data_IF_219078249988
#
_entry.id   IF_219078249988
#
_cell.length_a   1.000
_cell.length_b   1.000
_cell.length_c   1.000
_cell.angle_alpha   90.00
_cell.angle_beta   90.00
_cell.angle_gamma   90.00
#
_symmetry.space_group_name_H-M   'P 1'
#
loop_
_entity.id
_entity.type
_entity.pdbx_description
1 polymer ?
#
# COMPACT_ATOMS: atom_id res chain seq x y z
N UNK A 1 -47.01 6.94 -29.84
CA UNK A 1 -46.87 8.24 -29.40
C UNK A 1 -46.11 8.16 -27.67
N UNK A 2 -44.98 8.90 -27.64
CA UNK A 2 -44.19 9.05 -26.45
C UNK A 2 -43.72 10.08 -26.67
N UNK A 3 -43.78 11.06 -26.08
CA UNK A 3 -43.01 11.78 -25.78
C UNK A 3 -41.79 12.30 -25.40
N UNK A 4 -40.78 12.44 -26.40
CA UNK A 4 -39.13 13.09 -26.34
C UNK A 4 -39.14 13.90 -25.02
N UNK A 5 -39.15 13.98 -23.59
CA UNK A 5 -38.27 14.56 -23.08
C UNK A 5 -37.18 14.96 -22.98
N UNK A 6 -36.61 16.22 -23.69
CA UNK A 6 -35.23 16.44 -23.88
C UNK A 6 -35.11 17.25 -22.58
N UNK A 7 -34.08 16.54 -21.62
CA UNK A 7 -33.76 17.19 -20.53
C UNK A 7 -32.70 18.35 -20.78
N UNK A 8 -33.47 19.57 -21.34
CA UNK A 8 -32.51 20.30 -20.97
C UNK A 8 -31.59 20.63 -19.61
N UNK A 9 -31.11 20.00 -19.33
CA UNK A 9 -29.99 20.37 -18.04
C UNK A 9 -29.57 21.60 -18.60
N UNK A 10 -29.77 23.11 -18.31
CA UNK A 10 -29.58 24.07 -17.96
C UNK A 10 -28.47 24.24 -17.01
N UNK A 11 -27.25 24.18 -17.15
CA UNK A 11 -25.96 24.19 -17.10
C UNK A 11 -26.16 25.67 -16.06
N UNK A 12 -26.68 25.71 -14.69
CA UNK A 12 -26.21 27.10 -14.23
C UNK A 12 -24.96 27.07 -14.14
N UNK A 13 -24.34 27.66 -14.90
CA UNK A 13 -23.32 28.28 -15.44
C UNK A 13 -23.15 29.64 -13.51
N UNK A 14 -23.22 28.89 -12.85
CA UNK A 14 -22.47 29.46 -11.13
C UNK A 14 -21.05 30.36 -11.78
N UNK A 15 -21.73 31.34 -12.37
CA UNK A 15 -20.84 32.99 -12.43
C UNK A 15 -20.56 32.95 -10.53
N UNK A 16 -19.39 32.63 -10.32
CA UNK A 16 -18.50 32.60 -9.04
C UNK A 16 -18.76 34.29 -8.65
N UNK A 17 -19.50 34.84 -8.35
CA UNK A 17 -19.66 36.18 -8.06
C UNK A 17 -18.30 36.18 -6.60
N UNK A 18 -17.86 36.89 -6.51
CA UNK A 18 -16.58 36.85 -5.80
C UNK A 18 -16.98 37.69 -4.28
N UNK A 19 -17.96 36.81 -3.67
CA UNK A 19 -17.90 37.54 -2.55
C UNK A 19 -18.06 36.70 -1.36
N UNK A 20 -16.40 36.28 -0.91
CA UNK A 20 -16.30 35.98 0.10
C UNK A 20 -17.38 35.71 0.99
N UNK A 21 -17.97 34.62 1.05
CA UNK A 21 -19.21 34.32 2.15
C UNK A 21 -18.19 34.49 3.57
N UNK A 22 -18.80 35.32 4.47
CA UNK A 22 -18.56 35.77 5.47
C UNK A 22 -19.53 36.60 6.56
N UNK A 23 -19.51 35.45 7.75
CA UNK A 23 -20.68 35.85 8.68
C UNK A 23 -20.73 37.46 8.80
N UNK A 24 -19.74 38.33 8.85
CA UNK A 24 -19.39 40.02 8.42
C UNK A 24 -20.64 40.45 7.05
N UNK A 25 -20.59 39.83 6.27
CA UNK A 25 -22.02 40.39 5.04
C UNK A 25 -23.08 39.61 5.43
N UNK A 26 -23.07 38.64 6.23
CA UNK A 26 -24.55 38.71 6.72
C UNK A 26 -25.02 39.51 7.60
N UNK A 27 -24.47 40.10 8.67
CA UNK A 27 -24.85 40.72 9.72
C UNK A 27 -25.46 41.99 8.97
N UNK A 28 -24.06 42.48 7.89
CA UNK A 28 -24.46 43.59 7.05
C UNK A 28 -25.79 43.74 6.72
N UNK A 29 -26.32 42.46 6.23
CA UNK A 29 -27.39 42.52 5.39
C UNK A 29 -28.43 42.71 6.51
N UNK A 30 -28.61 42.30 7.74
CA UNK A 30 -29.98 42.10 8.72
C UNK A 30 -29.59 43.79 9.13
N UNK A 31 -28.59 44.48 9.40
CA UNK A 31 -28.58 45.51 9.62
C UNK A 31 -29.35 46.75 8.39
N UNK A 32 -28.69 46.05 6.82
CA UNK A 32 -29.81 46.96 5.69
C UNK A 32 -31.27 46.39 6.06
N UNK A 33 -31.62 45.79 6.08
CA UNK A 33 -33.26 45.29 6.32
C UNK A 33 -33.53 45.91 7.42
N UNK A 34 -33.00 46.03 8.67
CA UNK A 34 -33.58 47.02 9.92
C UNK A 34 -33.59 48.19 9.17
N UNK A 35 -32.59 48.79 8.54
CA UNK A 35 -32.92 50.33 8.17
C UNK A 35 -33.46 50.71 7.11
N UNK A 36 -33.85 49.62 6.63
CA UNK A 36 -35.07 49.79 5.09
C UNK A 36 -36.66 49.92 6.04
N UNK A 37 -36.78 49.60 7.31
CA UNK A 37 -37.71 49.97 8.35
C UNK A 37 -38.01 51.23 8.56
N UNK A 38 -38.47 52.36 7.68
CA UNK A 38 -38.35 53.68 8.71
C UNK A 38 -39.27 53.89 9.48
N UNK A 39 -39.08 54.73 10.41
CA UNK A 39 -40.31 55.44 10.97
C UNK A 39 -41.12 55.76 10.98
N UNK A 40 -41.22 56.46 9.65
CA UNK A 40 -42.35 57.46 8.95
C UNK A 40 -43.56 56.16 8.55
N UNK A 41 -42.83 54.81 7.99
CA UNK A 41 -43.47 53.93 7.34
C UNK A 41 -44.13 53.07 8.45
N UNK A 42 -43.79 53.30 9.71
CA UNK A 42 -44.25 52.36 11.10
C UNK A 42 -45.04 53.28 11.64
N UNK A 43 -45.37 54.39 11.69
CA UNK A 43 -46.25 55.69 12.20
C UNK A 43 -47.29 55.93 11.50
N UNK A 44 -47.17 55.34 9.98
CA UNK A 44 -48.52 55.41 9.10
C UNK A 44 -49.58 54.46 9.13
N UNK A 45 -49.03 53.03 9.90
CA UNK A 45 -49.83 52.17 10.11
C UNK A 45 -50.73 52.27 12.00
N UNK A 46 -49.83 53.07 12.41
CA UNK A 46 -50.56 53.25 13.49
C UNK A 46 -51.72 53.86 14.06
N UNK A 47 -52.90 53.56 15.00
CA UNK A 47 -54.38 54.31 14.42
C UNK A 47 -53.63 55.86 15.12
N UNK A 48 -54.15 56.70 14.20
CA UNK A 48 -54.29 58.59 15.12
C UNK A 48 -54.93 58.29 15.86
N UNK A 49 -55.71 58.06 16.28
CA UNK A 49 -56.40 57.84 18.06
C UNK A 49 -55.13 57.58 19.01
N UNK A 50 -54.19 56.60 19.21
CA UNK A 50 -53.39 56.44 20.07
C UNK A 50 -51.86 57.11 19.75
N UNK A 51 -51.76 58.12 18.81
CA UNK A 51 -50.23 58.64 18.10
C UNK A 51 -49.64 59.63 19.58
N UNK A 52 -50.95 60.53 20.28
CA UNK A 52 -50.65 60.96 20.87
C UNK A 52 -50.21 60.89 22.69
N UNK A 53 -50.82 59.28 22.97
CA UNK A 53 -50.62 58.99 24.20
C UNK A 53 -49.46 57.97 24.64
N UNK A 54 -48.76 57.48 23.36
CA UNK A 54 -47.73 56.64 23.27
C UNK A 54 -46.17 57.19 22.90
N UNK A 55 -45.37 57.33 22.97
CA UNK A 55 -44.01 57.00 22.41
C UNK A 55 -43.99 56.51 21.81
N UNK A 56 -44.24 56.05 20.73
CA UNK A 56 -44.37 54.80 19.72
C UNK A 56 -43.06 54.63 18.59
N UNK A 57 -42.38 55.87 18.43
CA UNK A 57 -40.91 55.90 18.21
C UNK A 57 -39.39 55.25 18.87
N UNK A 58 -39.63 55.96 19.70
CA UNK A 58 -38.89 55.09 20.97
C UNK A 58 -39.22 53.55 21.26
N UNK A 59 -40.47 53.33 21.12
CA UNK A 59 -40.83 51.76 21.26
C UNK A 59 -40.54 51.12 20.01
N UNK A 60 -40.58 51.52 18.62
CA UNK A 60 -40.54 50.99 17.83
C UNK A 60 -39.02 50.51 17.37
N UNK A 61 -38.19 51.81 17.49
CA UNK A 61 -36.87 51.50 18.04
C UNK A 61 -36.08 50.38 18.81
N UNK A 62 -36.67 50.22 19.94
CA UNK A 62 -36.53 49.64 20.97
C UNK A 62 -36.41 47.87 20.77
N UNK A 63 -38.01 47.67 19.56
CA UNK A 63 -38.20 46.68 19.11
C UNK A 63 -37.48 46.37 17.75
N UNK A 64 -37.35 46.78 16.87
CA UNK A 64 -36.70 47.20 15.71
C UNK A 64 -35.14 46.66 16.26
N UNK A 65 -34.25 47.44 17.20
CA UNK A 65 -33.09 46.64 17.52
C UNK A 65 -32.95 45.46 18.16
N UNK A 66 -34.24 45.16 19.35
CA UNK A 66 -34.16 43.74 19.80
C UNK A 66 -34.06 42.99 18.85
N UNK A 67 -35.28 42.94 18.12
CA UNK A 67 -35.08 42.01 16.76
C UNK A 67 -33.81 41.85 15.78
N UNK A 68 -32.78 43.00 16.03
CA UNK A 68 -31.73 42.93 15.09
C UNK A 68 -30.85 41.72 15.95
N UNK A 69 -31.18 42.04 17.63
CA UNK A 69 -29.69 41.56 18.40
C UNK A 69 -30.36 40.17 18.55
N UNK A 70 -31.73 39.99 18.36
CA UNK A 70 -31.88 37.79 18.45
C UNK A 70 -31.58 37.54 16.75
N UNK A 71 -31.75 37.82 15.54
CA UNK A 71 -30.98 37.68 14.55
C UNK A 71 -29.37 37.72 14.23
N UNK A 72 -28.73 38.27 14.83
CA UNK A 72 -27.26 38.50 15.04
C UNK A 72 -27.18 37.33 15.94
N UNK A 73 -27.81 37.29 17.23
CA UNK A 73 -27.34 35.71 18.47
C UNK A 73 -27.71 34.46 17.64
N UNK A 74 -28.99 34.69 16.94
CA UNK A 74 -29.33 33.13 16.31
C UNK A 74 -28.11 32.95 15.18
N UNK A 75 -28.02 33.73 14.29
CA UNK A 75 -26.37 33.59 13.20
C UNK A 75 -25.70 33.61 13.98
N UNK A 76 -25.08 33.87 15.05
CA UNK A 76 -24.01 33.22 15.57
C UNK A 76 -24.14 32.30 16.49
N UNK A 77 -24.96 31.93 16.99
CA UNK A 77 -25.12 30.16 17.32
C UNK A 77 -25.25 29.57 16.33
N UNK A 78 -25.70 29.66 15.46
CA UNK A 78 -25.65 28.45 14.19
C UNK A 78 -24.03 28.39 13.59
N UNK A 79 -23.54 29.72 13.34
CA UNK A 79 -22.56 29.95 12.72
C UNK A 79 -20.79 28.86 13.85
N UNK A 80 -21.35 29.01 14.98
CA UNK A 80 -20.48 28.10 16.24
C UNK A 80 -20.88 26.71 16.00
N UNK A 81 -22.18 26.45 15.94
CA UNK A 81 -22.84 25.29 16.04
C UNK A 81 -22.18 24.60 15.38
N UNK A 82 -22.66 25.28 13.63
CA UNK A 82 -22.07 24.15 12.24
C UNK A 82 -20.36 24.19 12.42
N UNK A 83 -19.76 24.87 13.15
CA UNK A 83 -18.12 25.19 13.07
C UNK A 83 -17.95 25.23 11.52
N UNK A 84 -18.67 26.62 11.41
CA UNK A 84 -18.29 27.25 10.21
C UNK A 84 -16.79 27.73 9.95
N UNK A 85 -16.27 28.12 11.12
CA UNK A 85 -14.62 28.91 10.60
C UNK A 85 -13.57 27.65 10.66
N UNK A 86 -13.77 26.48 11.12
CA UNK A 86 -12.93 25.11 10.59
C UNK A 86 -13.34 24.43 9.06
N UNK A 87 -15.00 25.26 8.87
CA UNK A 87 -15.01 24.55 7.73
C UNK A 87 -15.17 25.10 6.40
N UNK A 88 -14.53 26.96 6.61
CA UNK A 88 -13.99 27.71 5.85
C UNK A 88 -12.62 27.74 6.13
N UNK A 89 -11.90 27.39 6.71
CA UNK A 89 -10.27 27.18 6.39
C UNK A 89 -9.78 25.73 5.71
N UNK A 90 -10.64 24.61 5.80
CA UNK A 90 -10.95 23.81 5.48
C UNK A 90 -10.85 24.07 3.50
N UNK A 91 -11.76 24.41 3.68
CA UNK A 91 -12.40 25.09 2.34
C UNK A 91 -10.77 26.39 1.37
N UNK A 92 -10.55 27.08 2.35
CA UNK A 92 -8.79 28.15 1.92
C UNK A 92 -7.90 27.53 1.51
N UNK A 93 -7.99 26.34 2.74
CA UNK A 93 -6.45 25.21 2.29
C UNK A 93 -6.91 24.50 1.06
N UNK A 94 -8.11 23.97 0.92
CA UNK A 94 -8.50 23.66 -0.47
C UNK A 94 -8.14 24.21 -1.62
N UNK A 95 -8.76 25.10 -2.20
CA UNK A 95 -8.63 25.66 -2.91
C UNK A 95 -6.86 26.22 -3.30
N UNK A 96 -6.31 26.73 -1.86
CA UNK A 96 -5.01 27.21 -2.39
C UNK A 96 -4.24 25.79 -2.51
N UNK A 97 -4.25 24.66 -1.90
CA UNK A 97 -3.84 23.55 -2.38
C UNK A 97 -4.09 23.24 -4.18
N UNK A 98 -5.10 23.24 -4.41
CA UNK A 98 -5.83 22.93 -5.99
C UNK A 98 -5.74 23.84 -7.10
N UNK A 99 -6.00 25.03 -6.52
CA UNK A 99 -5.61 26.22 -7.53
C UNK A 99 -4.54 26.43 -8.23
N UNK A 100 -3.42 25.91 -7.84
CA UNK A 100 -2.22 26.04 -8.27
C UNK A 100 -1.80 24.81 -9.09
N UNK A 101 -3.03 23.86 -8.99
CA UNK A 101 -2.35 22.41 -9.80
C UNK A 101 -3.09 22.51 -11.15
N UNK A 102 -4.44 23.13 -11.11
CA UNK A 102 -5.47 22.77 -12.31
C UNK A 102 -5.71 24.59 -12.41
N UNK A 103 -5.05 25.65 -13.40
CA UNK A 103 -5.82 27.01 -13.62
C UNK A 103 -6.52 26.73 -15.03
N UNK A 104 -6.43 25.47 -15.78
CA UNK A 104 -7.16 25.64 -16.64
C UNK A 104 -8.78 24.41 -17.06
N UNK A 105 -8.50 23.41 -15.69
CA UNK A 105 -9.51 22.27 -16.06
C UNK A 105 -10.57 22.73 -15.20
N UNK A 106 -11.32 21.89 -15.65
CA UNK A 106 -12.67 21.40 -14.74
C UNK A 106 -11.88 20.55 -14.67
N UNK A 107 -12.27 20.50 -12.90
CA UNK A 107 -11.85 19.38 -11.99
C UNK A 107 -12.99 18.25 -12.00
N UNK A 108 -12.73 16.80 -12.04
CA UNK A 108 -13.84 16.54 -11.80
C UNK A 108 -14.49 16.48 -10.98
N UNK A 109 -16.13 16.56 -11.00
CA UNK A 109 -17.28 16.53 -9.96
C UNK A 109 -17.84 15.27 -9.95
N UNK A 110 -18.36 14.16 -8.61
CA UNK A 110 -18.70 12.99 -8.83
C UNK A 110 -20.58 13.40 -9.58
N UNK A 111 -20.67 12.26 -10.69
CA UNK A 111 -21.67 12.26 -11.68
C UNK A 111 -22.54 11.18 -10.28
N UNK A 112 -23.76 11.70 -10.39
CA UNK A 112 -24.46 10.67 -9.19
C UNK A 112 -24.98 9.37 -9.63
N UNK A 113 -24.89 9.08 -11.21
CA UNK A 113 -25.17 7.93 -11.74
C UNK A 113 -24.38 6.64 -12.29
N UNK A 114 -22.44 7.13 -11.40
CA UNK A 114 -21.95 6.20 -11.84
C UNK A 114 -20.52 6.12 -10.07
N UNK A 115 -21.74 5.81 -9.30
CA UNK A 115 -20.67 5.23 -7.49
C UNK A 115 -19.84 4.44 -8.17
N UNK A 116 -19.87 3.57 -9.13
CA UNK A 116 -18.88 2.73 -9.47
C UNK A 116 -17.54 3.08 -9.21
N UNK A 117 -17.43 3.56 -10.25
CA UNK A 117 -16.62 4.09 -11.07
C UNK A 117 -15.41 5.45 -10.27
N UNK A 118 -16.40 6.46 -9.10
CA UNK A 118 -15.91 6.96 -7.83
C UNK A 118 -15.16 5.76 -7.05
N UNK A 119 -15.66 5.04 -6.63
CA UNK A 119 -15.28 3.57 -5.70
C UNK A 119 -13.98 3.25 -6.06
N UNK A 120 -13.50 3.21 -7.64
CA UNK A 120 -12.58 2.56 -8.24
C UNK A 120 -11.71 3.52 -8.67
N UNK A 121 -11.96 4.50 -8.22
CA UNK A 121 -11.01 5.42 -8.34
C UNK A 121 -10.37 5.74 -7.26
N UNK A 122 -11.12 5.58 -6.07
CA UNK A 122 -10.95 5.62 -4.14
C UNK A 122 -9.59 4.33 -4.36
N UNK A 123 -10.13 3.28 -4.95
CA UNK A 123 -9.21 2.18 -4.78
C UNK A 123 -7.57 1.90 -5.18
N UNK A 124 -8.35 2.61 -6.39
CA UNK A 124 -7.11 2.44 -7.18
C UNK A 124 -5.29 3.09 -6.45
N UNK A 125 -5.67 4.20 -5.66
CA UNK A 125 -4.27 4.52 -5.14
C UNK A 125 -4.24 3.16 -3.88
N UNK A 126 -4.91 2.50 -3.13
CA UNK A 126 -4.59 1.42 -2.68
C UNK A 126 -3.77 0.45 -3.10
N UNK A 127 -4.37 -0.25 -4.22
CA UNK A 127 -4.38 -1.13 -5.37
C UNK A 127 -2.76 -0.95 -5.46
N UNK A 128 -2.42 0.37 -6.13
CA UNK A 128 -1.34 0.91 -6.67
C UNK A 128 -0.01 1.02 -5.72
N UNK A 129 -0.45 0.96 -4.18
CA UNK A 129 0.46 0.92 -3.20
C UNK A 129 0.67 -0.52 -2.94
N UNK A 130 0.01 -1.38 -2.78
CA UNK A 130 -0.56 -2.27 -2.48
C UNK A 130 0.48 -3.40 -3.86
N UNK A 131 0.32 -2.69 -4.92
CA UNK A 131 1.36 -3.50 -6.22
C UNK A 131 2.87 -3.51 -6.04
N UNK A 132 2.92 -1.98 -5.42
CA UNK A 132 4.44 -1.57 -5.54
C UNK A 132 4.94 -2.73 -4.43
N UNK A 133 4.15 -2.89 -3.18
CA UNK A 133 4.99 -3.72 -1.99
C UNK A 133 5.07 -4.90 -2.72
N UNK A 134 4.12 -5.54 -2.72
CA UNK A 134 4.47 -7.21 -3.59
C UNK A 134 5.40 -7.14 -4.67
N UNK A 135 5.55 -6.73 -5.53
CA UNK A 135 6.28 -6.01 -6.08
C UNK A 135 7.85 -5.78 -5.99
N UNK A 136 8.35 -5.41 -5.10
CA UNK A 136 9.19 -5.37 -4.37
C UNK A 136 10.08 -6.43 -3.52
N UNK A 137 8.89 -7.11 -2.88
CA UNK A 137 8.75 -8.55 -2.42
C UNK A 137 9.40 -9.60 -3.23
N UNK A 138 8.80 -9.19 -4.07
CA UNK A 138 9.08 -10.58 -5.22
C UNK A 138 10.30 -10.64 -5.77
N UNK A 139 10.72 -9.33 -6.18
CA UNK A 139 12.34 -9.18 -6.73
C UNK A 139 12.83 -9.44 -5.40
N UNK A 140 13.04 -9.21 -3.99
CA UNK A 140 13.77 -10.01 -3.35
C UNK A 140 13.83 -11.35 -2.72
N UNK A 141 12.78 -12.09 -3.10
CA UNK A 141 12.37 -13.60 -2.71
C UNK A 141 13.54 -14.02 -4.68
N UNK A 142 13.30 -13.65 -5.66
CA UNK A 142 14.25 -14.00 -6.67
C UNK A 142 15.60 -13.68 -6.86
N UNK A 143 15.50 -12.31 -5.87
CA UNK A 143 17.25 -12.41 -5.63
C UNK A 143 18.16 -13.55 -4.53
N UNK A 144 17.20 -13.57 -3.83
CA UNK A 144 17.70 -14.80 -2.57
C UNK A 144 17.31 -16.27 -3.40
N UNK A 145 16.85 -16.48 -4.51
CA UNK A 145 16.29 -17.86 -5.22
C UNK A 145 17.64 -17.97 -5.60
N UNK A 146 17.92 -16.58 -6.70
CA UNK A 146 19.32 -16.47 -7.66
C UNK A 146 20.97 -17.13 -6.74
N UNK A 147 20.91 -16.32 -5.58
CA UNK A 147 22.09 -16.41 -4.82
C UNK A 147 21.84 -18.40 -4.35
N UNK A 148 21.31 -18.65 -3.80
CA UNK A 148 20.87 -19.61 -3.92
C UNK A 148 21.56 -21.00 -4.49
N UNK A 149 20.75 -20.56 -5.77
CA UNK A 149 20.93 -21.44 -7.19
C UNK A 149 22.45 -21.54 -7.30
N UNK A 150 23.28 -20.40 -7.32
CA UNK A 150 24.48 -20.12 -7.70
C UNK A 150 25.28 -21.13 -6.04
N UNK A 151 25.08 -21.07 -4.97
CA UNK A 151 25.51 -21.66 -3.94
C UNK A 151 24.99 -23.63 -4.19
N UNK A 152 24.20 -23.82 -4.80
CA UNK A 152 23.72 -25.27 -4.90
C UNK A 152 24.35 -25.38 -6.11
N UNK A 153 24.68 -24.51 -7.30
CA UNK A 153 25.79 -24.90 -8.37
C UNK A 153 26.89 -25.45 -8.06
N UNK A 154 27.66 -24.85 -7.33
CA UNK A 154 28.95 -24.84 -6.63
C UNK A 154 29.24 -25.92 -6.16
N UNK A 155 28.16 -26.14 -5.12
CA UNK A 155 28.27 -27.22 -4.03
C UNK A 155 28.18 -28.62 -5.11
N UNK A 156 27.09 -28.64 -6.08
CA UNK A 156 27.01 -30.02 -7.13
C UNK A 156 28.55 -29.68 -7.73
N UNK A 157 29.02 -29.32 -8.31
CA UNK A 157 30.47 -28.88 -9.11
C UNK A 157 31.68 -29.13 -8.33
N UNK A 158 31.68 -29.27 -6.47
CA UNK A 158 32.72 -29.75 -6.13
C UNK A 158 32.11 -31.18 -5.62
N UNK A 159 31.55 -31.47 -5.27
CA UNK A 159 31.15 -32.51 -5.56
C UNK A 159 31.29 -34.12 -6.25
N UNK A 160 31.33 -33.12 -7.89
CA UNK A 160 31.62 -33.82 -8.80
C UNK A 160 32.98 -34.00 -9.27
N UNK A 161 33.59 -33.49 -8.17
CA UNK A 161 35.35 -32.79 -8.89
C UNK A 161 35.73 -34.22 -7.70
N UNK A 162 35.28 -34.05 -6.70
CA UNK A 162 35.70 -35.36 -5.54
C UNK A 162 35.34 -36.69 -6.14
N UNK A 163 33.70 -36.77 -6.66
CA UNK A 163 33.38 -38.19 -7.05
C UNK A 163 34.70 -38.67 -8.25
N UNK A 164 35.05 -38.00 -9.36
CA UNK A 164 36.44 -37.84 -9.85
C UNK A 164 37.79 -38.27 -9.42
N UNK A 165 37.99 -37.93 -8.82
CA UNK A 165 39.50 -38.10 -7.78
C UNK A 165 38.81 -39.30 -6.60
N UNK A 166 37.92 -39.33 -6.01
CA UNK A 166 37.87 -40.87 -5.77
C UNK A 166 37.87 -41.87 -6.67
N UNK A 167 37.38 -42.00 -7.56
CA UNK A 167 37.47 -42.95 -8.94
C UNK A 167 38.40 -42.88 -9.59
N UNK A 168 39.47 -42.17 -9.71
CA UNK A 168 40.72 -41.88 -10.19
C UNK A 168 42.01 -42.55 -9.19
N UNK A 169 41.91 -42.79 -7.14
CA UNK A 169 42.23 -43.17 -6.25
C UNK A 169 41.77 -44.56 -6.73
N UNK A 170 40.60 -45.03 -6.41
CA UNK A 170 39.96 -46.54 -6.64
C UNK A 170 41.13 -47.37 -7.76
N UNK A 171 40.68 -46.71 -9.29
CA UNK A 171 41.31 -47.31 -10.14
C UNK A 171 42.91 -47.57 -9.95
N UNK A 172 43.83 -45.94 -9.28
CA UNK A 172 45.06 -46.58 -8.97
C UNK A 172 45.29 -47.72 -8.26
N UNK A 173 44.34 -48.18 -7.29
CA UNK A 173 44.40 -49.00 -6.11
C UNK A 173 44.35 -50.49 -7.16
N UNK A 174 43.37 -50.22 -7.51
CA UNK A 174 43.20 -52.05 -8.30
C UNK A 174 44.37 -52.03 -8.99
N UNK A 175 45.10 -51.08 -9.51
CA UNK A 175 46.38 -51.18 -10.87
C UNK A 175 47.25 -52.00 -9.87
N UNK A 176 47.47 -51.35 -8.76
CA UNK A 176 48.43 -51.87 -7.72
C UNK A 176 48.45 -53.17 -7.16
N UNK A 177 46.80 -53.16 -6.57
CA UNK A 177 46.76 -54.91 -6.47
C UNK A 177 47.43 -55.81 -7.59
N UNK A 178 46.43 -55.59 -8.37
CA UNK A 178 46.88 -56.17 -9.75
C UNK A 178 48.50 -56.76 -9.79
N UNK A 179 49.22 -55.25 -10.13
CA UNK A 179 50.42 -55.95 -10.12
C UNK A 179 51.25 -56.50 -8.41
N UNK A 180 50.71 -56.15 -7.58
CA UNK A 180 51.19 -57.04 -6.15
C UNK A 180 50.77 -58.94 -7.18
N UNK A 181 49.24 -58.93 -6.81
CA UNK A 181 49.17 -60.44 -7.42
C UNK A 181 50.02 -60.69 -8.60
N UNK A 182 50.46 -60.01 -9.79
CA UNK A 182 51.11 -60.55 -11.04
C UNK A 182 52.77 -61.06 -10.09
N UNK A 183 53.05 -59.87 -9.38
CA UNK A 183 54.44 -60.20 -9.03
C UNK A 183 54.45 -61.57 -7.66
N UNK A 184 53.25 -61.40 -6.89
CA UNK A 184 53.19 -63.11 -6.18
C UNK A 184 53.36 -64.21 -6.81
N UNK A 185 52.12 -64.28 -7.97
CA UNK A 185 52.03 -65.47 -9.14
C UNK A 185 53.30 -65.81 -9.61
N UNK A 186 54.17 -64.71 -10.43
CA UNK A 186 55.35 -64.99 -10.73
C UNK A 186 56.73 -65.24 -9.76
N UNK A 187 56.56 -65.10 -8.22
CA UNK A 187 57.41 -65.34 -7.39
C UNK A 187 56.70 -67.22 -6.70
N UNK A 188 55.97 -67.29 -6.92
CA UNK A 188 55.08 -68.59 -7.04
C UNK A 188 55.94 -69.56 -7.84
N UNK A 189 55.60 -69.11 -9.11
CA UNK A 189 55.96 -70.32 -10.59
C UNK A 189 57.78 -70.01 -10.29
N UNK A 190 58.32 -69.25 -9.78
CA UNK A 190 60.01 -69.03 -9.76
C UNK A 190 59.96 -70.00 -8.38
N UNK A 191 59.33 -70.47 -7.21
CA UNK A 191 59.33 -71.09 -6.61
C UNK A 191 59.71 -72.61 -6.56
N UNK A 192 57.95 -72.74 -7.53
CA UNK A 192 58.29 -74.52 -8.04
C UNK A 192 59.05 -74.66 -8.78
N UNK A 193 59.81 -73.68 -9.99
CA UNK A 193 60.85 -74.34 -10.47
C UNK A 193 62.25 -74.59 -10.11
N UNK A 194 62.26 -73.87 -8.98
CA UNK A 194 63.67 -73.72 -8.14
C UNK A 194 63.88 -74.84 -7.19
N UNK A 195 62.83 -75.30 -6.64
CA UNK A 195 62.43 -76.26 -5.58
C UNK A 195 61.14 -77.01 -5.90
N UNK A 196 61.48 -77.94 -6.71
CA UNK A 196 60.29 -78.97 -7.15
C UNK A 196 59.95 -79.72 -5.95
N UNK A 197 60.60 -80.15 -5.06
CA UNK A 197 59.90 -80.94 -4.12
C UNK A 197 60.06 -79.94 -2.95
N UNK A 198 59.24 -79.05 -2.74
CA UNK A 198 58.69 -77.97 -1.69
C UNK A 198 57.61 -78.77 -0.87
N UNK A 199 57.96 -79.62 0.02
CA UNK A 199 56.35 -79.57 1.11
C UNK A 199 56.06 -78.79 1.43
N UNK A 200 54.46 -78.75 1.17
CA UNK A 200 54.10 -77.74 1.78
C UNK A 200 53.44 -78.01 3.51
N UNK A 201 53.87 -77.16 4.10
CA UNK A 201 54.36 -77.30 5.47
C UNK A 201 52.72 -77.48 6.37
N UNK A 202 51.80 -76.59 5.59
CA UNK A 202 50.57 -77.47 6.14
C UNK A 202 50.00 -78.99 5.75
N UNK A 203 50.66 -79.46 4.73
CA UNK A 203 50.37 -80.84 4.59
C UNK A 203 51.36 -81.47 5.36
N UNK A 204 52.45 -81.35 6.07
CA UNK A 204 52.78 -81.41 7.12
C UNK A 204 52.18 -82.49 8.16
N UNK A 205 51.40 -83.48 8.63
CA UNK A 205 50.69 -84.54 9.20
C UNK A 205 51.78 -84.65 10.10
N UNK A 206 52.30 -83.74 11.32
CA UNK A 206 53.08 -84.37 12.59
C UNK A 206 52.88 -85.87 13.07
N UNK A 207 51.52 -86.22 13.18
CA UNK A 207 51.32 -87.23 13.87
C UNK A 207 51.92 -88.97 13.76
N UNK A 208 52.07 -88.51 12.32
CA UNK A 208 52.82 -89.91 11.69
C UNK A 208 54.43 -90.02 11.79
N UNK A 209 55.06 -89.02 12.33
CA UNK A 209 56.54 -89.47 12.62
C UNK A 209 57.01 -89.45 13.75
N UNK A 210 55.55 -90.03 14.56
CA UNK A 210 56.10 -90.50 15.83
C UNK A 210 56.57 -91.93 15.88
N UNK A 211 56.04 -92.27 15.21
CA UNK A 211 55.47 -94.12 15.32
C UNK A 211 56.57 -94.56 14.28
N UNK A 212 57.25 -94.17 13.65
CA UNK A 212 58.34 -95.13 12.82
C UNK A 212 60.03 -94.44 13.88
N UNK A 213 59.69 -94.28 15.66
CA UNK A 213 60.87 -94.12 16.45
C UNK A 213 61.16 -95.10 17.14
N UNK A 214 59.72 -96.00 17.22
CA UNK A 214 59.67 -97.29 18.01
C UNK A 214 60.07 -99.08 17.17
#
# INVERSE_FOLDING_TARGET
MGEQIEEQMNEADMNNSEATFDNFTILKEFSNIANLVKNEDFLETVPKAKLRRVKWVPMFNCLKQGILDEMVQEISSMWEFENMPEKLEILEKQKEKFSEINTENNVWRPQHNDVKSQLRASDVANLRKQKTLLETLAKEYETRAARLKKSVTAKRGYLKALQMDIQKYQKKNEDIVANIHNKISHHGKLAEIMLPNMIRVDEINWSEKVSELN
#
